data_IF_135164970186
#
_entry.id   IF_135164970186
#
_cell.length_a   1.000
_cell.length_b   1.000
_cell.length_c   1.000
_cell.angle_alpha   90.00
_cell.angle_beta   90.00
_cell.angle_gamma   90.00
#
_symmetry.space_group_name_H-M   'P 1'
#
loop_
_entity.id
_entity.type
_entity.pdbx_description
1 polymer ?
#
# COMPACT_ATOMS: atom_id res chain seq x y z
N UNK A 1 -5.29 9.81 9.14
CA UNK A 1 -4.00 10.12 8.37
C UNK A 1 -4.20 9.77 7.10
N UNK A 2 -4.25 10.36 6.21
CA UNK A 2 -3.59 10.07 4.55
C UNK A 2 -2.27 10.12 4.32
N UNK A 3 -1.66 9.44 4.11
CA UNK A 3 -0.09 9.63 3.72
C UNK A 3 0.08 10.06 2.58
N UNK A 4 0.51 11.22 2.21
CA UNK A 4 1.31 11.54 0.98
C UNK A 4 2.51 10.58 1.46
N UNK A 5 2.64 10.20 0.55
CA UNK A 5 4.34 9.19 0.35
C UNK A 5 4.92 9.32 1.18
N UNK A 6 5.15 8.44 2.04
CA UNK A 6 6.32 8.38 3.13
C UNK A 6 7.94 8.47 3.00
N UNK A 7 8.52 9.26 2.68
CA UNK A 7 10.00 9.49 2.50
C UNK A 7 10.51 10.06 3.62
N UNK A 8 11.64 9.05 3.84
CA UNK A 8 12.89 9.43 5.32
C UNK A 8 14.22 8.78 4.61
N UNK A 9 14.59 10.62 5.28
CA UNK A 9 16.13 10.25 4.62
C UNK A 9 16.68 10.05 6.55
N UNK A 10 17.95 9.33 6.07
CA UNK A 10 18.35 8.98 7.50
C UNK A 10 19.84 8.82 7.12
N UNK A 11 21.01 9.40 8.26
CA UNK A 11 22.14 9.38 7.97
C UNK A 11 22.39 8.31 9.12
N UNK A 12 23.76 7.53 8.85
CA UNK A 12 24.42 6.88 9.90
C UNK A 12 25.78 6.63 9.45
N UNK A 13 26.41 5.85 10.36
CA UNK A 13 28.04 5.62 10.32
C UNK A 13 28.29 4.33 9.27
N UNK A 14 27.07 3.84 8.99
CA UNK A 14 27.62 3.42 7.26
C UNK A 14 25.99 3.01 6.40
N UNK A 15 25.70 2.91 5.39
CA UNK A 15 24.51 2.22 4.45
C UNK A 15 23.72 1.52 5.40
N UNK A 16 24.16 0.41 5.70
CA UNK A 16 23.66 -0.63 6.13
C UNK A 16 22.51 0.13 7.60
N UNK A 17 23.57 0.82 8.55
CA UNK A 17 22.60 1.32 9.63
C UNK A 17 21.97 2.18 9.53
N UNK A 18 22.20 3.09 8.42
CA UNK A 18 21.56 3.96 7.56
C UNK A 18 19.83 3.35 7.55
N UNK A 19 20.43 2.15 6.63
CA UNK A 19 19.17 1.35 6.08
C UNK A 19 18.67 0.82 7.86
N UNK A 20 18.99 0.18 8.16
CA UNK A 20 17.94 -0.56 9.61
C UNK A 20 17.39 0.69 9.73
N UNK A 21 17.95 1.80 10.75
CA UNK A 21 17.56 2.54 11.40
C UNK A 21 16.17 3.53 10.57
N UNK A 22 16.70 3.50 9.12
CA UNK A 22 15.39 3.90 9.02
C UNK A 22 13.95 3.14 8.72
N UNK A 23 13.83 1.62 8.89
CA UNK A 23 12.98 0.89 8.29
C UNK A 23 12.80 0.30 9.82
N UNK A 24 13.11 0.88 11.05
CA UNK A 24 12.94 0.57 11.97
C UNK A 24 12.04 2.28 12.63
N UNK A 25 12.69 2.84 11.86
CA UNK A 25 11.26 4.46 12.33
C UNK A 25 10.20 4.42 11.25
N UNK A 26 10.58 3.78 9.90
CA UNK A 26 8.92 3.59 9.14
C UNK A 26 7.84 2.29 9.93
N UNK A 27 8.87 1.57 10.46
CA UNK A 27 7.81 0.19 10.98
C UNK A 27 7.62 -0.40 9.72
N UNK A 28 8.12 -0.56 8.80
CA UNK A 28 8.34 -1.11 7.47
C UNK A 28 9.14 -2.47 7.13
N UNK A 29 9.07 -3.34 6.58
CA UNK A 29 10.07 -4.79 5.88
C UNK A 29 10.36 -3.76 4.62
N UNK A 30 11.68 -4.46 4.26
CA UNK A 30 12.82 -4.13 3.45
C UNK A 30 12.05 -4.01 1.83
N UNK A 31 11.04 -5.20 1.73
CA UNK A 31 10.24 -5.72 0.73
C UNK A 31 9.06 -4.07 0.31
N UNK A 32 8.89 -3.27 1.80
CA UNK A 32 7.30 -2.37 1.49
C UNK A 32 8.48 -0.70 1.05
N UNK A 33 9.69 -0.77 0.56
CA UNK A 33 10.10 0.55 0.98
C UNK A 33 11.23 0.23 -0.72
N UNK A 34 11.22 1.31 -1.34
CA UNK A 34 12.71 1.71 -2.27
C UNK A 34 13.43 2.35 -1.16
N UNK A 35 15.37 2.24 -1.11
CA UNK A 35 15.87 2.44 -0.73
C UNK A 35 16.53 2.70 -2.18
N UNK A 36 16.86 4.62 -1.94
CA UNK A 36 18.25 5.19 -2.42
C UNK A 36 19.52 5.60 -1.90
N UNK A 37 20.80 5.20 -2.21
CA UNK A 37 21.90 5.27 -1.19
C UNK A 37 22.09 6.89 -2.17
N UNK A 38 22.44 8.16 -1.34
CA UNK A 38 22.59 9.40 -1.28
C UNK A 38 23.71 9.66 -1.24
N UNK A 39 24.89 9.21 -0.46
CA UNK A 39 26.00 9.48 0.02
C UNK A 39 26.48 7.68 0.66
N UNK A 40 27.61 7.30 0.00
CA UNK A 40 27.89 5.80 0.95
C UNK A 40 28.94 6.00 2.03
N UNK A 41 29.14 7.89 2.51
CA UNK A 41 29.47 7.40 3.58
C UNK A 41 31.84 7.59 2.73
N UNK A 42 32.43 7.69 3.87
CA UNK A 42 33.62 7.27 4.04
C UNK A 42 34.38 6.95 5.10
N UNK A 43 35.22 5.67 4.54
CA UNK A 43 36.35 5.38 5.84
C UNK A 43 37.66 6.23 5.70
N UNK A 44 37.41 7.24 6.71
CA UNK A 44 38.36 8.06 6.82
C UNK A 44 39.97 7.13 6.37
N UNK A 45 40.67 8.25 6.41
CA UNK A 45 42.26 6.92 6.22
C UNK A 45 42.62 6.89 7.68
N UNK A 46 43.49 5.81 8.24
CA UNK A 46 43.58 5.55 9.31
C UNK A 46 42.09 5.46 10.64
N UNK A 47 41.02 5.57 10.26
CA UNK A 47 39.60 5.89 10.48
C UNK A 47 40.44 7.05 11.91
N UNK A 48 40.96 7.61 11.73
CA UNK A 48 40.90 8.94 12.96
C UNK A 48 40.63 10.35 12.36
N UNK A 49 40.67 10.45 11.11
CA UNK A 49 40.40 11.90 10.05
C UNK A 49 39.36 11.97 9.09
N UNK A 50 38.47 12.58 8.93
CA UNK A 50 37.85 12.61 7.41
C UNK A 50 36.83 11.26 7.15
N UNK A 51 35.61 10.85 8.38
CA UNK A 51 35.00 9.64 8.36
C UNK A 51 33.90 10.13 8.09
N UNK A 52 32.98 10.37 6.79
CA UNK A 52 31.47 10.77 6.62
C UNK A 52 30.99 10.05 6.66
N UNK A 53 29.51 10.37 7.28
CA UNK A 53 28.45 9.16 7.39
C UNK A 53 27.53 9.00 6.50
N UNK A 54 26.89 7.91 5.77
CA UNK A 54 26.47 7.80 5.00
C UNK A 54 25.10 8.35 5.04
N UNK A 55 24.02 8.51 3.77
CA UNK A 55 22.81 8.53 3.76
C UNK A 55 22.21 7.68 2.51
N UNK A 56 20.64 7.57 2.88
CA UNK A 56 19.98 6.84 1.94
C UNK A 56 18.28 7.82 2.49
N UNK A 57 18.06 7.60 1.21
CA UNK A 57 16.78 7.86 1.37
C UNK A 57 15.81 6.45 0.96
N UNK A 58 14.92 6.86 2.18
CA UNK A 58 13.75 5.18 2.01
C UNK A 58 11.62 6.19 1.83
N UNK A 59 11.92 5.10 0.93
CA UNK A 59 10.18 5.67 -0.10
C UNK A 59 9.75 4.50 0.35
N UNK A 60 8.66 4.09 1.14
CA UNK A 60 7.45 3.66 1.59
C UNK A 60 6.87 3.51 0.32
N UNK A 61 6.20 1.98 -0.39
CA UNK A 61 6.07 1.36 -1.56
C UNK A 61 4.50 1.67 -0.91
N UNK A 62 3.71 2.04 -1.82
CA UNK A 62 2.30 2.05 -1.04
C UNK A 62 2.17 0.46 -2.02
N UNK A 63 1.18 0.02 -1.18
CA UNK A 63 0.58 -1.44 -1.46
C UNK A 63 -0.77 -0.92 -1.62
N UNK A 64 -1.19 -1.42 -2.91
CA UNK A 64 -2.55 -1.26 -4.14
C UNK A 64 -3.71 -2.11 -3.10
N UNK A 65 -3.08 -3.43 -3.28
CA UNK A 65 -4.06 -4.36 -2.21
C UNK A 65 -4.71 -3.31 -0.86
N UNK A 66 -3.98 -3.04 -0.10
CA UNK A 66 -4.31 -2.48 1.02
C UNK A 66 -4.86 -1.03 0.86
N UNK A 67 -4.37 -0.10 0.52
CA UNK A 67 -5.00 0.93 0.43
C UNK A 67 -6.55 0.98 -0.67
N UNK A 68 -6.92 -0.09 -1.46
CA UNK A 68 -7.67 -0.02 -2.13
C UNK A 68 -8.42 -0.81 -1.27
N UNK A 69 -8.34 -2.05 -0.26
CA UNK A 69 -9.04 -2.24 0.49
C UNK A 69 -9.50 -1.32 1.58
N UNK A 70 -8.70 -0.27 2.34
CA UNK A 70 -9.01 0.24 3.32
C UNK A 70 -10.21 1.84 2.72
N UNK A 71 -9.52 2.18 1.28
CA UNK A 71 -10.80 3.09 1.06
C UNK A 71 -12.10 2.57 0.50
N UNK A 72 -11.91 1.30 0.16
CA UNK A 72 -13.54 0.24 -0.02
C UNK A 72 -14.04 0.25 1.59
N UNK A 73 -13.36 0.10 2.51
CA UNK A 73 -13.95 -0.09 3.99
C UNK A 73 -14.64 1.36 4.25
N UNK A 74 -13.74 2.31 4.19
CA UNK A 74 -14.33 3.52 4.73
C UNK A 74 -15.35 4.28 3.77
N UNK A 75 -15.20 3.48 2.75
CA UNK A 75 -16.69 3.79 1.57
C UNK A 75 -18.17 3.45 2.21
N UNK A 76 -17.96 1.45 2.35
CA UNK A 76 -18.87 0.72 3.11
C UNK A 76 -19.44 1.66 4.31
N UNK A 77 -18.18 2.02 5.51
CA UNK A 77 -18.60 2.33 7.00
C UNK A 77 -19.84 3.82 5.98
N UNK A 78 -19.07 4.74 5.56
CA UNK A 78 -19.88 6.28 5.25
C UNK A 78 -20.93 5.85 4.43
N UNK A 79 -21.46 4.52 3.83
CA UNK A 79 -22.80 4.50 3.24
C UNK A 79 -23.86 3.55 4.41
N UNK A 80 -23.11 3.56 5.43
CA UNK A 80 -24.17 2.59 6.95
C UNK A 80 -24.21 1.94 6.66
N UNK A 81 -23.11 1.04 6.13
CA UNK A 81 -23.25 -0.91 5.82
C UNK A 81 -22.19 -1.58 6.79
N UNK A 82 -22.84 -2.29 7.76
CA UNK A 82 -22.39 -3.17 8.41
C UNK A 82 -21.66 -4.21 7.47
N UNK A 83 -20.31 -4.30 7.17
CA UNK A 83 -19.48 -5.20 6.45
C UNK A 83 -18.03 -5.70 6.62
N UNK A 84 -17.61 -6.77 6.59
CA UNK A 84 -16.39 -7.20 6.31
C UNK A 84 -15.98 -7.54 5.02
N UNK A 85 -14.42 -7.19 4.63
CA UNK A 85 -14.06 -7.49 3.41
C UNK A 85 -12.78 -8.50 3.98
N UNK A 86 -13.12 -9.19 2.60
CA UNK A 86 -11.39 -10.24 2.96
C UNK A 86 -11.31 -9.93 1.41
N UNK A 87 -9.81 -10.65 1.38
CA UNK A 87 -8.62 -10.16 0.45
C UNK A 87 -8.23 -11.39 0.02
N UNK A 88 -7.91 -11.70 -0.95
CA UNK A 88 -7.67 -13.10 -1.58
C UNK A 88 -6.41 -12.88 -2.84
N UNK A 89 -5.63 -13.40 -3.34
CA UNK A 89 -4.98 -13.69 -5.09
C UNK A 89 -5.62 -14.27 -5.87
N UNK A 90 -6.27 -14.29 -7.01
CA UNK A 90 -6.46 -15.16 -8.21
C UNK A 90 -6.19 -14.77 -9.47
N UNK A 91 -5.20 -15.35 -9.48
CA UNK A 91 -4.14 -15.52 -10.81
C UNK A 91 -3.53 -14.13 -10.26
N UNK A 92 -3.15 -12.97 -11.75
CA UNK A 92 -2.96 -11.85 -11.46
C UNK A 92 -3.64 -10.51 -10.69
N UNK A 93 -5.28 -10.89 -10.14
CA UNK A 93 -5.65 -9.84 -9.55
C UNK A 93 -5.77 -10.38 -7.99
N UNK A 94 -6.29 -9.04 -7.62
CA UNK A 94 -6.83 -9.08 -6.45
C UNK A 94 -7.95 -8.92 -5.67
N UNK A 95 -9.07 -10.05 -5.12
CA UNK A 95 -9.93 -10.34 -5.29
C UNK A 95 -10.38 -9.53 -3.97
N UNK A 96 -11.15 -8.40 -3.44
CA UNK A 96 -11.81 -7.83 -2.37
C UNK A 96 -13.48 -8.49 -2.33
N UNK A 97 -13.39 -9.42 -1.53
CA UNK A 97 -14.83 -9.79 -0.95
C UNK A 97 -15.61 -9.13 -0.57
N UNK A 98 -16.50 -8.45 -0.24
CA UNK A 98 -17.48 -8.03 0.50
C UNK A 98 -18.50 -8.69 1.14
N UNK A 99 -18.37 -8.85 2.80
CA UNK A 99 -19.75 -9.74 3.27
C UNK A 99 -20.73 -8.41 3.98
N UNK A 100 -21.74 -9.13 4.69
CA UNK A 100 -22.33 -8.54 5.65
C UNK A 100 -23.91 -8.10 5.57
N UNK A 101 -24.30 -7.15 6.51
CA UNK A 101 -26.16 -7.19 6.25
C UNK A 101 -26.33 -6.13 5.32
N UNK A 102 -27.24 -6.57 4.29
CA UNK A 102 -27.47 -5.25 3.62
C UNK A 102 -26.62 -5.16 2.41
N UNK A 103 -25.51 -5.60 1.99
CA UNK A 103 -24.88 -5.64 1.15
C UNK A 103 -25.04 -5.76 0.02
N UNK A 104 -26.05 -6.78 -0.42
CA UNK A 104 -26.97 -7.14 -1.51
C UNK A 104 -27.19 -5.54 -2.20
N UNK A 105 -27.49 -4.49 -1.81
CA UNK A 105 -27.62 -3.26 -2.24
C UNK A 105 -27.11 -2.74 -3.29
N UNK A 106 -25.48 -3.14 -2.83
CA UNK A 106 -24.14 -3.00 -3.56
C UNK A 106 -24.19 -2.93 -4.55
N UNK A 107 -24.93 -4.18 -5.13
CA UNK A 107 -24.71 -5.31 -6.90
C UNK A 107 -25.39 -3.90 -7.65
N UNK A 108 -26.63 -3.18 -6.89
CA UNK A 108 -27.16 -2.05 -8.00
C UNK A 108 -27.98 -3.04 -8.98
N UNK A 109 -28.24 -2.05 -10.02
CA UNK A 109 -29.04 -1.94 -11.46
C UNK A 109 -28.48 -2.89 -11.80
N UNK A 110 -28.27 -4.20 -12.03
CA UNK A 110 -27.37 -5.35 -13.18
C UNK A 110 -26.08 -5.05 -12.46
N UNK A 111 -25.56 -4.38 -11.93
CA UNK A 111 -24.38 -4.91 -11.33
C UNK A 111 -23.18 -3.80 -11.25
N UNK A 112 -24.09 -2.27 -12.12
CA UNK A 112 -23.84 -1.14 -12.16
C UNK A 112 -22.73 -0.47 -10.89
N UNK A 113 -23.36 -0.34 -9.79
CA UNK A 113 -23.03 -0.19 -8.54
C UNK A 113 -21.52 -0.73 -8.23
N UNK A 114 -21.39 -2.15 -8.53
CA UNK A 114 -20.33 -2.81 -7.71
C UNK A 114 -19.78 -2.58 -8.82
N UNK A 115 -19.55 -2.24 -10.02
CA UNK A 115 -18.66 -2.09 -11.18
C UNK A 115 -18.53 -0.85 -10.82
N UNK A 116 -18.95 0.46 -10.35
CA UNK A 116 -18.26 1.53 -9.81
C UNK A 116 -17.55 1.91 -8.87
N UNK A 117 -18.06 0.95 -8.09
CA UNK A 117 -16.89 0.76 -6.83
C UNK A 117 -15.94 0.04 -6.64
N UNK A 118 -15.80 -1.01 -8.08
CA UNK A 118 -14.48 -1.38 -8.43
C UNK A 118 -13.48 -0.52 -8.57
N UNK A 119 -14.57 0.59 -10.30
CA UNK A 119 -13.44 1.65 -10.85
C UNK A 119 -12.96 2.35 -10.18
N UNK A 120 -13.66 2.91 -8.81
CA UNK A 120 -13.10 4.37 -7.59
C UNK A 120 -12.17 3.17 -6.69
N UNK A 121 -12.47 2.02 -6.67
CA UNK A 121 -11.46 1.48 -6.06
C UNK A 121 -10.08 0.98 -6.14
N UNK A 122 -10.11 0.60 -7.45
CA UNK A 122 -8.85 0.80 -9.34
C UNK A 122 -8.15 2.30 -8.62
N UNK A 123 -8.74 3.19 -9.26
CA UNK A 123 -7.95 4.55 -9.23
C UNK A 123 -7.39 4.88 -7.83
N UNK A 124 -8.33 4.54 -6.45
CA UNK A 124 -7.51 5.19 -5.55
C UNK A 124 -6.04 4.34 -5.25
N UNK A 125 -6.19 2.97 -5.26
CA UNK A 125 -5.55 1.97 -4.82
C UNK A 125 -4.39 1.95 -5.49
N UNK A 126 -4.25 2.87 -7.00
CA UNK A 126 -3.14 2.63 -8.03
C UNK A 126 -2.58 4.12 -7.95
N UNK A 127 -3.04 4.80 -7.27
CA UNK A 127 -2.63 6.49 -8.04
C UNK A 127 -1.36 6.22 -7.09
N UNK A 128 -0.35 5.80 -6.28
CA UNK A 128 1.07 6.20 -6.34
C UNK A 128 1.63 4.98 -6.27
N UNK A 129 0.88 3.68 -6.78
CA UNK A 129 1.50 2.35 -6.95
C UNK A 129 2.65 2.58 -7.84
N UNK A 130 3.83 1.82 -7.54
CA UNK A 130 4.85 1.90 -8.60
C UNK A 130 4.70 0.55 -8.93
N UNK A 131 3.92 -0.50 -8.99
CA UNK A 131 3.91 -1.27 -9.75
C UNK A 131 1.91 -1.90 -9.48
N UNK A 132 1.37 -1.60 -10.26
CA UNK A 132 -0.26 -1.36 -10.32
C UNK A 132 -0.38 -2.99 -9.93
N UNK A 133 -1.76 -3.06 -9.52
CA UNK A 133 -2.37 -4.44 -9.22
C UNK A 133 -3.49 -3.86 -9.61
N UNK A 134 -4.58 -5.01 -10.58
CA UNK A 134 -6.13 -4.89 -10.36
C UNK A 134 -6.52 -5.37 -9.86
N UNK A 135 -7.73 -4.42 -8.90
CA UNK A 135 -8.40 -4.93 -7.94
C UNK A 135 -9.95 -5.51 -8.78
N UNK A 136 -10.18 -6.71 -7.69
CA UNK A 136 -11.78 -7.63 -8.73
C UNK A 136 -12.78 -6.97 -6.73
N UNK A 137 -13.48 -6.22 -7.23
CA UNK A 137 -14.83 -6.15 -6.17
C UNK A 137 -15.98 -7.09 -6.66
N UNK A 138 -16.18 -7.75 -5.46
CA UNK A 138 -17.53 -8.54 -5.72
C UNK A 138 -17.95 -8.86 -4.28
N UNK A 139 -19.27 -8.93 -4.62
CA UNK A 139 -20.16 -9.17 -3.42
C UNK A 139 -20.83 -10.70 -3.07
N UNK A 140 -20.60 -11.48 -2.28
CA UNK A 140 -20.71 -12.79 -1.68
C UNK A 140 -21.10 -13.61 -3.16
N UNK A 141 -20.00 -13.60 -3.85
CA UNK A 141 -19.81 -14.44 -5.23
C UNK A 141 -20.65 -13.72 -6.30
N UNK A 142 -21.34 -12.97 -6.46
CA UNK A 142 -22.66 -12.31 -7.58
C UNK A 142 -22.09 -11.91 -8.72
N UNK A 143 -20.66 -11.84 -8.91
CA UNK A 143 -19.97 -11.84 -10.43
C UNK A 143 -20.09 -12.98 -11.07
N UNK A 144 -20.09 -14.28 -10.22
CA UNK A 144 -19.77 -15.99 -10.82
C UNK A 144 -21.26 -16.25 -11.08
N UNK A 145 -22.38 -15.95 -10.44
CA UNK A 145 -23.56 -16.27 -11.50
C UNK A 145 -24.22 -15.65 -11.79
N UNK A 146 -23.78 -14.55 -12.42
CA UNK A 146 -24.05 -13.70 -13.88
C UNK A 146 -23.48 -14.28 -15.33
#
# INVERSE_FOLDING_TARGET
MNPLMKILEKTSKSVEDAIEEALQELGADRSMVRIEVLDEGSKGLLGFLGARTARVRVTYLQQPLEEGRAFLQKLLDAAGLKSEISATMQDENAVLEIFGDDVAALIGRRGQTLDSLQYLVNIVANRNAEEKQRLIVDVEGYRKRR
#
